data_IF_973915371990
#
_entry.id   IF_973915371990
#
_cell.length_a   1.000
_cell.length_b   1.000
_cell.length_c   1.000
_cell.angle_alpha   90.00
_cell.angle_beta   90.00
_cell.angle_gamma   90.00
#
_symmetry.space_group_name_H-M   'P 1'
#
loop_
_entity.id
_entity.type
_entity.pdbx_description
1 polymer ?
#
# COMPACT_ATOMS: atom_id res chain seq x y z
N UNK A 1 17.80 17.87 9.77
CA UNK A 1 16.78 16.70 10.38
C UNK A 1 15.91 17.23 10.60
N UNK A 2 15.43 18.71 11.30
CA UNK A 2 14.17 19.47 11.61
C UNK A 2 13.66 20.23 9.91
N UNK A 3 14.36 20.00 9.33
CA UNK A 3 13.51 21.03 8.01
C UNK A 3 13.06 19.55 7.12
N UNK A 4 13.64 18.24 6.94
CA UNK A 4 13.28 16.92 6.75
C UNK A 4 11.79 16.63 7.52
N UNK A 5 11.75 17.02 8.86
CA UNK A 5 10.55 16.40 9.63
C UNK A 5 9.91 17.11 9.66
N UNK A 6 9.86 19.19 9.31
CA UNK A 6 8.93 19.97 9.53
C UNK A 6 8.27 19.76 7.75
N UNK A 7 8.81 19.44 6.83
CA UNK A 7 8.10 19.40 5.40
C UNK A 7 7.37 18.23 5.33
N UNK A 8 7.81 16.47 6.33
CA UNK A 8 6.81 15.51 6.19
C UNK A 8 5.61 15.89 7.28
N UNK A 9 5.82 16.76 8.19
CA UNK A 9 4.41 17.63 8.97
C UNK A 9 3.52 18.17 8.03
N UNK A 10 4.07 19.32 7.02
CA UNK A 10 3.47 19.83 6.30
C UNK A 10 2.55 18.99 5.19
N UNK A 11 3.49 18.04 4.54
CA UNK A 11 3.08 17.10 3.71
C UNK A 11 1.44 16.14 4.64
N UNK A 12 2.05 15.44 5.59
CA UNK A 12 0.68 15.69 6.39
C UNK A 12 -0.44 16.03 6.78
N UNK A 13 -0.19 17.40 7.06
CA UNK A 13 -1.17 18.27 7.52
C UNK A 13 -2.45 18.43 6.31
N UNK A 14 -1.29 18.42 5.17
CA UNK A 14 -2.13 18.85 3.64
C UNK A 14 -2.98 17.58 3.01
N UNK A 15 -2.35 16.33 2.96
CA UNK A 15 -2.80 14.93 2.97
C UNK A 15 -3.96 14.89 4.00
N UNK A 16 -4.06 14.92 4.91
CA UNK A 16 -4.83 15.01 5.88
C UNK A 16 -5.79 16.31 6.20
N UNK A 17 -5.89 17.44 5.37
CA UNK A 17 -6.67 18.12 5.03
C UNK A 17 -7.83 17.68 4.19
N UNK A 18 -6.77 17.10 2.90
CA UNK A 18 -7.94 16.55 1.87
C UNK A 18 -8.76 15.49 2.32
N UNK A 19 -8.44 14.95 3.12
CA UNK A 19 -9.18 13.44 3.82
C UNK A 19 -10.38 13.92 4.81
N UNK A 20 -10.04 15.45 5.48
CA UNK A 20 -10.70 16.17 6.21
C UNK A 20 -11.97 16.30 5.49
N UNK A 21 -11.36 17.11 4.16
CA UNK A 21 -12.89 17.41 3.43
C UNK A 21 -13.70 16.53 2.99
N UNK A 22 -13.30 15.14 2.87
CA UNK A 22 -13.59 13.42 2.59
C UNK A 22 -13.42 12.90 3.14
N UNK A 23 -14.70 12.91 3.86
CA UNK A 23 -14.55 11.61 5.10
C UNK A 23 -14.66 10.25 4.84
N UNK A 24 -15.60 9.85 3.33
CA UNK A 24 -15.77 8.94 2.57
C UNK A 24 -14.46 8.46 1.94
N UNK A 25 -12.96 8.70 1.97
CA UNK A 25 -11.91 8.35 1.41
C UNK A 25 -11.57 7.42 2.85
N UNK A 26 -12.11 7.39 4.24
CA UNK A 26 -11.80 6.86 5.19
C UNK A 26 -12.49 5.22 5.26
N UNK A 27 -13.46 5.56 4.30
CA UNK A 27 -14.29 3.97 4.22
C UNK A 27 -13.72 2.91 3.07
N UNK A 28 -12.99 4.09 1.93
CA UNK A 28 -12.40 2.72 1.20
C UNK A 28 -11.34 1.50 1.55
N UNK A 29 -10.51 2.07 2.62
CA UNK A 29 -8.91 1.26 3.02
C UNK A 29 -9.88 0.35 4.57
N UNK A 30 -11.03 0.64 4.89
CA UNK A 30 -11.42 0.01 6.07
C UNK A 30 -12.56 -1.05 5.45
N UNK A 31 -13.07 -1.12 4.52
CA UNK A 31 -13.73 -1.97 3.35
C UNK A 31 -12.80 -3.11 2.89
N UNK A 32 -11.51 -2.36 2.27
CA UNK A 32 -10.15 -2.88 1.83
C UNK A 32 -9.97 -3.98 2.50
N UNK A 33 -9.62 -3.33 4.08
CA UNK A 33 -8.94 -4.51 5.07
C UNK A 33 -10.19 -5.46 5.38
N UNK A 34 -11.04 -5.15 5.92
CA UNK A 34 -12.54 -6.42 6.10
C UNK A 34 -12.42 -7.28 5.26
N UNK A 35 -12.60 -6.78 4.05
CA UNK A 35 -12.10 -7.82 2.85
C UNK A 35 -11.76 -8.28 2.53
N UNK A 36 -10.19 -7.85 2.43
CA UNK A 36 -8.66 -8.50 3.01
C UNK A 36 -8.72 -9.78 3.89
N UNK A 37 -9.27 -9.47 5.34
CA UNK A 37 -9.10 -10.28 6.15
C UNK A 37 -10.17 -11.17 5.51
N UNK A 38 -11.39 -11.18 5.43
CA UNK A 38 -12.58 -12.52 4.86
C UNK A 38 -12.12 -13.19 3.88
N UNK A 39 -11.32 -12.30 2.84
CA UNK A 39 -10.42 -13.46 1.41
C UNK A 39 -9.79 -14.28 2.21
N UNK A 40 -8.71 -14.26 3.22
CA UNK A 40 -7.76 -14.58 4.06
C UNK A 40 -8.31 -15.87 4.42
N UNK A 41 -9.22 -15.41 5.27
CA UNK A 41 -10.10 -16.51 6.55
C UNK A 41 -10.33 -17.55 5.42
N UNK A 42 -11.00 -17.33 4.06
CA UNK A 42 -11.31 -18.10 3.00
C UNK A 42 -10.49 -18.93 2.68
N UNK A 43 -9.10 -18.18 2.11
CA UNK A 43 -8.19 -19.19 1.89
C UNK A 43 -7.24 -19.53 2.54
N UNK A 44 -7.88 -20.05 4.25
CA UNK A 44 -7.69 -20.50 5.11
C UNK A 44 -7.94 -22.59 4.67
N UNK A 45 -9.60 -22.31 4.38
CA UNK A 45 -9.73 -23.41 4.15
C UNK A 45 -9.20 -24.52 2.94
N UNK A 46 -9.22 -24.39 1.98
CA UNK A 46 -8.57 -24.83 0.76
C UNK A 46 -6.29 -25.28 1.60
N UNK A 47 -5.70 -24.12 2.16
CA UNK A 47 -4.50 -24.40 2.49
C UNK A 47 -4.28 -25.52 3.88
N UNK A 48 -5.53 -25.57 4.40
CA UNK A 48 -5.76 -26.56 5.60
C UNK A 48 -6.18 -28.07 4.48
N UNK A 49 -6.98 -27.90 3.98
CA UNK A 49 -7.16 -29.14 3.26
C UNK A 49 -6.16 -29.73 2.71
N UNK A 50 -5.52 -28.86 1.88
CA UNK A 50 -4.03 -29.46 1.41
C UNK A 50 -2.74 -29.97 2.11
N UNK A 51 -3.40 -29.19 3.49
CA UNK A 51 -2.51 -30.01 4.33
C UNK A 51 -2.81 -31.25 5.43
N UNK A 52 -3.78 -32.09 5.13
CA UNK A 52 -3.79 -33.08 5.78
C UNK A 52 -4.20 -33.75 4.20
N UNK A 53 -4.29 -33.39 2.98
CA UNK A 53 -3.81 -34.70 1.44
C UNK A 53 -2.37 -34.64 1.51
N UNK A 54 -1.48 -34.55 2.43
CA UNK A 54 -0.26 -33.93 1.94
C UNK A 54 0.25 -35.35 1.62
N UNK A 55 0.08 -36.48 2.85
CA UNK A 55 0.91 -37.85 3.05
C UNK A 55 0.46 -38.39 1.99
N UNK A 56 -1.21 -38.45 1.11
CA UNK A 56 -1.42 -39.43 0.20
C UNK A 56 -0.77 -38.74 -1.27
N UNK A 57 -0.05 -37.57 -1.24
CA UNK A 57 0.51 -36.33 -2.76
C UNK A 57 2.10 -36.94 -2.64
N UNK A 58 2.52 -36.90 -4.38
CA UNK A 58 3.60 -36.71 -4.34
C UNK A 58 3.92 -35.79 -4.07
N UNK A 59 5.80 -35.31 -3.21
CA UNK A 59 6.56 -33.94 -3.21
C UNK A 59 6.18 -32.93 -3.98
N UNK A 60 6.20 -33.44 -5.38
CA UNK A 60 6.08 -32.37 -6.81
C UNK A 60 5.04 -31.87 -6.83
N UNK A 61 3.95 -33.15 -7.01
CA UNK A 61 2.30 -32.36 -6.93
C UNK A 61 1.77 -31.21 -6.07
N UNK A 62 2.24 -31.49 -4.77
CA UNK A 62 2.18 -31.02 -3.26
C UNK A 62 2.45 -29.56 -3.95
N UNK A 63 3.90 -29.09 -3.94
CA UNK A 63 4.63 -27.72 -4.24
C UNK A 63 3.89 -26.91 -5.53
N UNK A 64 3.04 -27.87 -6.59
CA UNK A 64 2.53 -27.24 -7.19
C UNK A 64 1.18 -26.58 -6.57
N UNK A 65 0.80 -27.54 -6.39
CA UNK A 65 -0.64 -26.97 -5.30
C UNK A 65 -0.53 -25.96 -4.73
N UNK A 66 0.31 -25.78 -3.74
CA UNK A 66 0.89 -25.06 -2.81
C UNK A 66 1.12 -23.16 -3.23
N UNK A 67 2.00 -23.28 -4.62
CA UNK A 67 2.20 -22.40 -4.88
C UNK A 67 0.71 -22.10 -6.17
N UNK A 68 -0.18 -22.39 -6.08
CA UNK A 68 -1.13 -22.28 -7.16
C UNK A 68 -1.92 -21.56 -6.25
N UNK A 69 -2.18 -22.36 -4.35
CA UNK A 69 -2.82 -21.15 -3.60
C UNK A 69 -2.52 -19.95 -2.65
N UNK A 70 -1.34 -19.91 -3.25
CA UNK A 70 -0.17 -19.27 -2.90
C UNK A 70 -0.56 -18.06 -3.89
N UNK A 71 -0.57 -18.17 -5.28
CA UNK A 71 -0.55 -17.18 -6.48
C UNK A 71 -2.52 -16.83 -6.07
N UNK A 72 -3.08 -17.76 -6.24
CA UNK A 72 -4.85 -17.04 -5.99
C UNK A 72 -4.66 -15.93 -4.83
N UNK A 73 -3.93 -16.39 -3.60
CA UNK A 73 -4.25 -15.50 -2.39
C UNK A 73 -3.34 -13.92 -3.06
N UNK A 74 -2.44 -14.39 -3.20
CA UNK A 74 -1.93 -13.10 -3.75
C UNK A 74 -2.69 -11.98 -4.68
N UNK A 75 -3.05 -12.72 -5.96
CA UNK A 75 -3.80 -12.22 -6.89
C UNK A 75 -5.44 -11.95 -6.21
N UNK A 76 -6.00 -12.06 -5.16
CA UNK A 76 -7.29 -12.08 -4.80
C UNK A 76 -6.84 -10.86 -3.72
N UNK A 77 -6.04 -10.67 -2.71
CA UNK A 77 -5.80 -9.42 -2.09
C UNK A 77 -5.13 -8.27 -2.92
N UNK A 78 -4.42 -8.67 -3.92
CA UNK A 78 -3.79 -7.48 -4.55
C UNK A 78 -5.30 -6.99 -5.60
N UNK A 79 -6.16 -7.93 -5.91
CA UNK A 79 -7.29 -7.40 -6.64
C UNK A 79 -8.28 -6.01 -5.31
N UNK A 80 -8.20 -6.85 -4.15
CA UNK A 80 -8.87 -5.74 -3.18
C UNK A 80 -8.34 -4.81 -3.56
N UNK A 81 -6.98 -5.26 -2.63
CA UNK A 81 -6.39 -3.57 -2.70
C UNK A 81 -6.66 -2.51 -4.00
N UNK A 82 -6.13 -3.05 -5.19
CA UNK A 82 -5.75 -2.66 -6.40
C UNK A 82 -7.41 -1.30 -6.68
N UNK A 83 -8.49 -2.20 -6.63
CA UNK A 83 -10.16 -2.00 -6.59
C UNK A 83 -10.25 -0.47 -5.18
N UNK A 84 -9.87 -0.80 -4.04
CA UNK A 84 -10.07 0.37 -3.54
C UNK A 84 -9.10 1.54 -3.57
N UNK A 85 -8.13 1.20 -3.77
CA UNK A 85 -6.96 2.43 -4.49
C UNK A 85 -7.48 2.61 -5.60
N UNK A 86 -7.96 2.52 -6.67
CA UNK A 86 -8.64 3.07 -8.15
C UNK A 86 -10.05 3.89 -7.13
N UNK A 87 -10.98 3.58 -6.33
CA UNK A 87 -11.81 4.57 -5.56
C UNK A 87 -11.16 5.80 -4.75
N UNK A 88 -10.40 5.34 -3.79
CA UNK A 88 -9.71 6.65 -3.51
C UNK A 88 -8.52 7.56 -4.58
N UNK A 89 -7.95 7.17 -5.43
CA UNK A 89 -7.44 8.02 -6.46
C UNK A 89 -8.44 8.67 -7.34
N UNK A 90 -9.75 7.61 -7.79
CA UNK A 90 -10.87 8.85 -8.37
C UNK A 90 -11.55 9.95 -7.32
N UNK A 91 -11.93 9.23 -6.46
CA UNK A 91 -12.68 10.36 -4.96
C UNK A 91 -11.61 11.61 -5.31
N UNK A 92 -9.74 11.24 -5.07
CA UNK A 92 -8.81 12.38 -4.98
C UNK A 92 -8.99 13.02 -6.47
N UNK A 93 -8.82 12.52 -6.99
CA UNK A 93 -8.80 13.61 -8.31
C UNK A 93 -10.35 14.21 -8.24
N UNK A 94 -11.22 13.81 -8.00
CA UNK A 94 -13.08 14.46 -8.41
C UNK A 94 -12.38 15.84 -7.45
N UNK A 95 -11.66 15.28 -6.09
CA UNK A 95 -11.14 16.63 -5.21
C UNK A 95 -10.45 17.38 -5.41
N UNK A 96 -9.42 17.87 -6.37
CA UNK A 96 -8.90 18.16 -6.71
C UNK A 96 -8.62 18.73 -7.82
N UNK A 97 -10.50 18.55 -8.71
CA UNK A 97 -10.88 19.48 -9.44
C UNK A 97 -11.70 20.46 -9.01
N UNK A 98 -12.15 20.32 -7.67
CA UNK A 98 -12.84 21.25 -6.70
C UNK A 98 -14.15 20.50 -6.58
N UNK A 99 -14.32 19.54 -6.89
CA UNK A 99 -15.70 18.85 -6.94
C UNK A 99 -15.77 18.05 -6.03
N UNK A 100 -16.59 17.28 -5.49
CA UNK A 100 -17.05 16.49 -4.32
C UNK A 100 -17.52 14.91 -4.87
N UNK A 101 -16.58 13.93 -4.92
CA UNK A 101 -17.21 12.86 -5.43
C UNK A 101 -18.00 12.10 -3.85
N UNK A 102 -19.23 11.14 -4.61
CA UNK A 102 -19.78 10.32 -3.61
C UNK A 102 -18.84 9.15 -3.57
N UNK A 103 -19.29 8.25 -2.30
CA UNK A 103 -18.72 6.70 -2.05
C UNK A 103 -19.14 5.83 -3.27
N UNK A 104 -20.43 6.09 -3.74
CA UNK A 104 -21.48 5.30 -4.62
C UNK A 104 -20.53 5.57 -6.25
N UNK A 105 -20.48 7.17 -6.24
CA UNK A 105 -19.77 7.13 -7.87
C UNK A 105 -18.39 6.33 -7.99
N UNK A 106 -18.01 6.32 -6.63
CA UNK A 106 -16.43 5.96 -6.51
C UNK A 106 -15.99 4.64 -7.02
N UNK A 107 -16.84 3.53 -6.38
CA UNK A 107 -16.80 2.50 -6.57
C UNK A 107 -17.86 1.77 -8.32
N UNK A 108 -18.84 2.23 -8.12
CA UNK A 108 -19.10 2.62 -9.70
C UNK A 108 -18.12 2.89 -10.55
N UNK A 109 -17.06 4.03 -10.72
CA UNK A 109 -15.98 4.06 -11.66
C UNK A 109 -15.07 2.36 -11.16
N UNK A 110 -14.78 2.19 -10.16
CA UNK A 110 -13.94 1.24 -9.68
C UNK A 110 -14.73 0.15 -10.94
N UNK A 111 -15.38 0.06 -10.17
CA UNK A 111 -16.70 -1.16 -11.32
C UNK A 111 -16.56 -1.26 -12.58
N UNK A 112 -16.46 0.15 -12.99
CA UNK A 112 -16.50 0.23 -14.69
C UNK A 112 -14.78 -0.22 -15.17
N UNK A 113 -13.05 -0.13 -14.52
CA UNK A 113 -12.25 -0.29 -14.84
C UNK A 113 -12.15 -1.91 -13.99
N UNK A 114 -13.33 -3.37 -13.78
CA UNK A 114 -12.92 -3.85 -12.85
C UNK A 114 -11.83 -4.94 -13.62
N UNK A 115 -12.06 -4.23 -15.24
CA UNK A 115 -10.75 -5.78 -16.28
C UNK A 115 -9.78 -4.99 -16.30
N UNK A 116 -9.34 -3.64 -15.97
CA UNK A 116 -8.13 -3.10 -15.47
C UNK A 116 -7.71 -3.43 -14.58
N UNK A 117 -8.62 -3.42 -13.38
CA UNK A 117 -8.08 -3.65 -12.26
C UNK A 117 -7.46 -5.38 -11.69
N UNK A 118 -8.26 -5.99 -12.46
CA UNK A 118 -8.02 -7.14 -12.77
C UNK A 118 -6.16 -8.09 -13.28
N UNK A 119 -6.44 -7.32 -14.52
CA UNK A 119 -5.15 -6.83 -15.13
C UNK A 119 -3.67 -7.18 -14.77
N UNK A 120 -4.28 -5.61 -13.73
CA UNK A 120 -2.95 -4.80 -13.09
C UNK A 120 -2.63 -6.13 -11.69
N UNK A 121 -4.00 -6.26 -11.38
CA UNK A 121 -3.79 -7.54 -10.03
C UNK A 121 -3.00 -8.49 -10.13
N UNK A 122 -3.52 -9.25 -11.40
CA UNK A 122 -2.44 -10.18 -12.23
C UNK A 122 -0.83 -9.87 -12.31
N UNK A 123 -0.76 -8.81 -12.56
CA UNK A 123 0.83 -8.63 -12.61
C UNK A 123 1.40 -8.45 -11.41
N UNK A 124 0.48 -7.46 -10.49
CA UNK A 124 1.30 -7.82 -9.01
C UNK A 124 1.04 -8.60 -8.36
N UNK A 125 0.40 -9.89 -8.06
CA UNK A 125 0.94 -10.81 -8.28
C UNK A 125 1.36 -11.57 -8.47
N UNK A 126 1.55 -11.60 -9.70
CA UNK A 126 3.19 -12.18 -10.16
C UNK A 126 4.36 -12.06 -9.80
N UNK A 127 4.29 -10.48 -9.90
CA UNK A 127 5.86 -9.96 -9.36
C UNK A 127 6.22 -10.43 -7.84
N UNK A 128 4.64 -10.95 -6.78
CA UNK A 128 4.67 -10.96 -5.33
C UNK A 128 5.22 -12.48 -5.35
N UNK A 129 4.46 -13.27 -6.01
CA UNK A 129 4.73 -14.30 -6.49
C UNK A 129 6.58 -14.70 -6.58
N UNK A 130 6.62 -14.42 -7.89
CA UNK A 130 8.35 -14.36 -8.41
C UNK A 130 9.22 -13.61 -6.85
N UNK A 131 8.72 -12.61 -6.49
CA UNK A 131 9.88 -12.13 -5.15
C UNK A 131 9.52 -12.98 -4.24
N UNK A 132 8.74 -14.08 -4.02
CA UNK A 132 8.60 -15.00 -2.93
C UNK A 132 9.08 -16.44 -3.26
N UNK A 133 9.13 -17.13 -4.67
CA UNK A 133 10.12 -17.48 -4.89
C UNK A 133 11.59 -17.51 -4.81
N UNK A 134 11.98 -16.37 -5.24
CA UNK A 134 13.47 -15.85 -4.91
C UNK A 134 14.00 -15.65 -3.30
N UNK A 135 13.01 -15.49 -2.50
CA UNK A 135 13.82 -15.70 -1.18
C UNK A 135 13.29 -16.91 -0.46
N UNK A 136 12.71 -18.01 -1.02
CA UNK A 136 12.36 -19.32 -0.97
C UNK A 136 13.70 -19.96 -1.09
N UNK A 137 13.57 -19.49 -2.61
CA UNK A 137 15.37 -19.83 -2.80
C UNK A 137 16.72 -19.59 -2.28
N UNK A 138 16.51 -18.10 -1.40
CA UNK A 138 17.52 -17.33 -0.45
C UNK A 138 17.76 -18.46 0.30
N UNK A 139 16.55 -18.55 1.24
CA UNK A 139 16.27 -19.54 2.40
C UNK A 139 17.06 -20.96 2.37
N UNK A 140 17.36 -21.37 0.94
CA UNK A 140 17.84 -22.66 0.87
C UNK A 140 19.49 -22.83 0.29
N UNK A 141 19.79 -21.63 -0.05
CA UNK A 141 20.88 -21.46 -0.34
C UNK A 141 21.96 -21.26 1.29
N UNK A 142 23.34 -21.96 0.69
CA UNK A 142 24.13 -21.46 2.09
C UNK A 142 24.19 -20.33 2.70
N UNK A 143 24.78 -19.83 3.63
CA UNK A 143 25.37 -18.46 4.29
C UNK A 143 25.72 -17.38 3.41
N UNK A 144 26.54 -17.61 2.51
CA UNK A 144 26.90 -16.62 1.16
C UNK A 144 25.99 -16.63 0.22
N UNK A 145 25.07 -17.50 -0.32
CA UNK A 145 24.47 -17.28 -1.17
C UNK A 145 23.06 -16.53 -0.41
N UNK A 146 23.07 -16.95 0.34
CA UNK A 146 21.66 -16.16 1.20
C UNK A 146 21.34 -14.60 1.01
N UNK A 147 22.70 -13.97 1.30
CA UNK A 147 23.05 -12.63 1.75
C UNK A 147 22.78 -12.07 -0.02
N UNK A 148 23.57 -12.52 -1.05
CA UNK A 148 23.16 -12.22 -2.10
C UNK A 148 22.05 -11.94 -2.67
N UNK A 149 21.26 -12.97 -2.58
CA UNK A 149 19.77 -13.10 -3.25
C UNK A 149 19.32 -12.14 -2.22
N UNK A 150 19.03 -12.42 -1.42
CA UNK A 150 17.87 -11.31 -0.21
C UNK A 150 18.75 -9.30 -0.24
N UNK A 151 19.40 -9.41 -0.81
CA UNK A 151 19.99 -8.42 -1.85
C UNK A 151 19.41 -7.63 -2.86
N UNK A 152 19.52 -8.70 -3.68
CA UNK A 152 18.88 -8.68 -5.10
C UNK A 152 16.99 -8.54 -4.65
N UNK A 153 16.04 -9.46 -4.21
CA UNK A 153 15.04 -9.15 -3.66
C UNK A 153 15.01 -8.01 -3.31
N UNK A 154 15.56 -7.25 -2.46
CA UNK A 154 15.47 -6.18 -1.59
C UNK A 154 15.43 -5.31 -2.70
N UNK A 155 16.71 -5.07 -3.40
CA UNK A 155 16.79 -3.90 -4.64
C UNK A 155 15.18 -4.29 -5.70
N UNK A 156 15.18 -5.63 -6.11
CA UNK A 156 14.26 -5.55 -7.20
C UNK A 156 12.75 -4.98 -6.32
N UNK A 157 12.45 -5.39 -5.49
CA UNK A 157 10.86 -4.77 -4.19
C UNK A 157 10.81 -3.63 -4.26
N UNK A 158 12.61 -2.86 -3.84
CA UNK A 158 12.36 -1.39 -3.93
C UNK A 158 12.21 -0.88 -5.43
N UNK A 159 12.81 -1.07 -6.51
CA UNK A 159 12.88 -0.61 -7.69
C UNK A 159 11.16 -1.09 -8.44
N UNK A 160 10.58 -1.90 -7.69
CA UNK A 160 9.40 -2.25 -8.28
C UNK A 160 8.19 -1.22 -7.25
N UNK A 161 8.65 -1.30 -5.95
CA UNK A 161 8.00 -0.07 -5.56
C UNK A 161 8.05 1.26 -6.20
N UNK A 162 8.65 1.65 -6.27
CA UNK A 162 9.25 2.75 -6.84
C UNK A 162 7.84 3.43 -8.31
N UNK A 163 8.51 2.01 -9.37
CA UNK A 163 7.85 2.06 -10.68
C UNK A 163 6.46 1.73 -10.76
N UNK A 164 6.02 1.31 -9.49
CA UNK A 164 4.52 1.11 -9.65
C UNK A 164 4.04 2.40 -8.60
N UNK A 165 4.12 3.51 -8.09
CA UNK A 165 3.79 4.09 -7.83
C UNK A 165 2.62 5.11 -8.42
N UNK A 166 3.06 5.51 -9.15
CA UNK A 166 2.13 6.19 -10.60
C UNK A 166 1.01 5.16 -11.19
N UNK A 167 0.93 3.84 -11.13
CA UNK A 167 0.37 2.80 -12.07
C UNK A 167 -0.84 3.22 -11.43
N UNK A 168 -1.70 3.21 -10.67
CA UNK A 168 -3.01 3.66 -10.26
C UNK A 168 -3.28 5.03 -10.84
N UNK A 169 -3.21 6.39 -10.17
CA UNK A 169 -3.18 7.77 -10.78
C UNK A 169 -3.14 7.36 -12.35
N UNK A 170 -1.87 6.74 -12.97
CA UNK A 170 -2.18 6.72 -14.28
C UNK A 170 -3.17 5.90 -15.15
N UNK A 171 -3.79 5.03 -14.58
CA UNK A 171 -4.71 4.28 -15.26
C UNK A 171 -6.47 5.08 -14.75
N UNK A 172 -6.37 6.05 -13.79
CA UNK A 172 -7.27 7.04 -13.23
C UNK A 172 -7.72 7.63 -14.40
N UNK A 173 -6.62 8.78 -14.73
CA UNK A 173 -6.64 9.67 -15.29
C UNK A 173 -6.54 9.45 -16.59
N UNK A 174 -5.69 8.70 -17.43
CA UNK A 174 -5.78 8.45 -18.62
C UNK A 174 -6.58 7.05 -19.10
N UNK A 175 -7.00 6.45 -18.30
CA UNK A 175 -8.18 5.18 -18.65
C UNK A 175 -6.87 4.24 -19.25
N UNK A 176 -5.89 4.08 -18.48
CA UNK A 176 -4.63 3.49 -19.55
C UNK A 176 -4.82 2.06 -19.12
N UNK A 177 -4.60 1.29 -19.78
CA UNK A 177 -4.44 -0.59 -19.55
C UNK A 177 -3.07 -0.45 -18.92
N UNK A 178 -2.85 -1.39 -18.11
CA UNK A 178 -1.53 -1.65 -16.66
C UNK A 178 -0.06 -1.33 -17.73
N UNK A 179 -0.03 -2.27 -18.58
CA UNK A 179 1.09 -1.52 -19.20
C UNK A 179 1.56 -0.59 -19.54
N UNK A 180 0.78 0.22 -19.80
CA UNK A 180 0.96 1.08 -21.25
C UNK A 180 0.84 2.11 -19.28
N UNK A 181 0.14 1.98 -18.25
CA UNK A 181 -0.24 2.85 -17.06
C UNK A 181 1.46 2.68 -16.54
N UNK A 182 2.42 1.34 -16.43
CA UNK A 182 3.44 1.55 -16.06
C UNK A 182 4.96 2.07 -16.20
N UNK A 183 4.72 2.11 -18.01
CA UNK A 183 4.87 2.76 -18.91
C UNK A 183 4.91 4.13 -18.48
N UNK A 184 3.58 4.88 -18.17
CA UNK A 184 3.70 6.16 -17.99
C UNK A 184 4.15 6.67 -16.78
N UNK A 185 3.74 5.53 -15.54
CA UNK A 185 4.21 5.93 -14.70
C UNK A 185 5.98 6.21 -14.11
N UNK A 186 6.57 5.02 -14.90
CA UNK A 186 8.28 5.40 -15.30
C UNK A 186 8.68 6.90 -16.25
N UNK A 187 7.84 7.30 -17.28
CA UNK A 187 8.23 8.55 -17.68
C UNK A 187 8.35 9.71 -16.64
N UNK A 188 6.97 9.84 -15.92
CA UNK A 188 6.74 10.80 -14.74
C UNK A 188 7.38 10.71 -14.01
N UNK A 189 8.34 9.26 -13.33
CA UNK A 189 9.20 9.35 -12.68
C UNK A 189 10.35 9.80 -13.04
N UNK A 190 10.79 9.57 -14.16
CA UNK A 190 12.61 9.59 -14.81
C UNK A 190 12.24 11.31 -15.19
N UNK A 191 10.98 11.83 -15.47
CA UNK A 191 11.30 13.50 -15.32
C UNK A 191 11.30 14.31 -14.40
N UNK A 192 10.78 13.76 -12.99
CA UNK A 192 10.78 14.44 -12.17
C UNK A 192 11.47 13.90 -10.63
N UNK A 193 11.57 12.66 -10.88
CA UNK A 193 12.68 12.22 -9.75
C UNK A 193 14.32 12.02 -10.14
N UNK A 194 14.59 11.66 -11.38
CA UNK A 194 15.94 11.88 -11.86
C UNK A 194 16.83 11.29 -11.33
N UNK A 195 17.94 11.27 -10.68
CA UNK A 195 19.02 10.93 -10.10
C UNK A 195 18.45 10.72 -8.69
N UNK A 196 17.68 11.71 -8.02
CA UNK A 196 17.33 11.99 -6.42
C UNK A 196 16.68 10.74 -6.29
N UNK A 197 16.03 9.77 -6.99
CA UNK A 197 14.82 8.51 -6.42
C UNK A 197 15.13 7.98 -4.77
N UNK A 198 16.33 8.32 -4.53
CA UNK A 198 16.76 7.85 -3.15
C UNK A 198 16.38 8.69 -1.61
N UNK A 199 16.05 9.93 -1.57
CA UNK A 199 16.07 10.68 -0.44
C UNK A 199 14.59 11.56 -0.07
N UNK A 200 13.46 10.89 -0.51
CA UNK A 200 12.13 11.34 -0.07
C UNK A 200 11.83 10.15 1.04
N UNK A 201 12.39 11.12 2.28
CA UNK A 201 11.38 10.58 3.17
C UNK A 201 9.72 11.44 3.18
N UNK A 202 9.06 10.74 2.58
CA UNK A 202 7.67 11.63 2.39
C UNK A 202 6.57 11.43 3.88
N UNK A 203 5.42 10.78 3.94
CA UNK A 203 4.63 11.00 5.15
C UNK A 203 5.43 10.16 6.17
N UNK A 204 6.09 8.91 5.71
CA UNK A 204 6.46 7.49 6.40
C UNK A 204 7.74 7.84 7.94
N UNK A 205 8.15 9.12 8.16
CA UNK A 205 8.69 9.43 9.36
C UNK A 205 7.39 10.01 10.07
N UNK A 206 6.64 11.00 10.21
CA UNK A 206 5.54 11.36 10.20
C UNK A 206 4.79 9.62 11.34
N UNK A 207 4.52 8.62 10.05
CA UNK A 207 3.36 7.77 10.57
C UNK A 207 4.51 6.47 11.66
N UNK A 208 5.68 6.85 10.98
CA UNK A 208 6.97 5.99 12.09
C UNK A 208 7.02 6.76 13.96
N UNK A 209 7.04 8.10 13.71
CA UNK A 209 6.68 8.49 14.78
C UNK A 209 5.36 8.21 15.21
N UNK A 210 4.47 8.40 14.79
CA UNK A 210 2.95 7.74 15.58
C UNK A 210 3.10 6.34 15.90
N UNK A 211 3.44 5.69 14.79
CA UNK A 211 3.91 3.92 15.35
C UNK A 211 4.26 4.07 16.53
N UNK A 212 5.94 4.49 16.88
CA UNK A 212 6.82 4.85 18.12
C UNK A 212 5.89 4.86 19.11
N UNK A 213 5.86 6.54 19.25
CA UNK A 213 4.74 6.87 20.39
C UNK A 213 3.35 5.81 20.38
N UNK A 214 3.03 5.05 20.05
CA UNK A 214 1.53 4.66 20.09
C UNK A 214 2.58 2.96 20.74
N UNK A 215 3.50 2.63 20.27
CA UNK A 215 4.23 1.72 21.14
C UNK A 215 4.78 2.23 22.50
N UNK A 216 5.12 2.84 22.54
CA UNK A 216 5.51 3.36 24.20
C UNK A 216 4.20 3.70 24.95
N UNK A 217 3.59 3.90 24.61
CA UNK A 217 1.89 4.60 25.39
C UNK A 217 1.40 2.85 25.65
N UNK A 218 1.16 1.62 24.23
CA UNK A 218 0.89 0.46 24.60
C UNK A 218 1.40 -0.16 25.78
N UNK A 219 2.87 -0.16 25.75
CA UNK A 219 3.67 -0.63 26.37
C UNK A 219 3.34 -0.43 28.27
N UNK A 220 3.49 0.90 28.71
CA UNK A 220 3.11 1.79 29.90
C UNK A 220 1.67 1.20 29.75
N UNK A 221 0.50 1.32 29.31
CA UNK A 221 -0.53 0.79 29.72
C UNK A 221 -0.79 -0.46 30.12
N UNK A 222 0.02 -1.20 29.39
CA UNK A 222 0.43 -3.07 29.56
C UNK A 222 0.52 -3.42 31.02
N UNK A 223 1.70 -2.57 31.09
CA UNK A 223 2.33 -2.63 33.03
C UNK A 223 1.37 -2.18 33.84
N UNK A 224 0.74 -1.24 33.05
CA UNK A 224 -0.69 -0.36 34.73
C UNK A 224 -1.28 -1.43 34.35
N UNK A 225 -2.05 -1.83 33.82
CA UNK A 225 -3.13 -3.25 33.68
C UNK A 225 -2.64 -4.27 33.86
N UNK A 226 -1.32 -4.86 34.20
CA UNK A 226 -1.02 -6.15 34.65
C UNK A 226 -0.81 -6.61 35.83
N UNK A 227 -1.25 -6.01 36.61
CA UNK A 227 -1.86 -6.18 37.82
C UNK A 227 -3.35 -6.33 37.99
N UNK A 228 -4.21 -6.09 37.16
CA UNK A 228 -6.11 -5.72 36.97
C UNK A 228 -6.53 -7.06 36.67
N UNK A 229 -5.95 -7.88 36.35
CA UNK A 229 -6.24 -9.32 36.14
C UNK A 229 -6.04 -9.18 34.23
N UNK A 230 -6.82 -10.45 33.69
CA UNK A 230 -6.72 -10.78 32.23
C UNK A 230 -7.28 -10.17 31.32
N UNK A 231 -8.79 -9.66 31.92
CA UNK A 231 -9.47 -9.24 31.26
C UNK A 231 -8.96 -7.34 30.84
N UNK A 232 -8.17 -6.94 31.83
CA UNK A 232 -7.61 -5.77 31.72
C UNK A 232 -6.58 -5.64 30.56
N UNK A 233 -5.63 -6.29 30.33
CA UNK A 233 -4.58 -6.95 29.66
C UNK A 233 -5.42 -7.22 28.40
N UNK A 234 -6.26 -7.79 27.94
CA UNK A 234 -7.10 -8.00 26.73
C UNK A 234 -7.37 -6.73 26.37
N UNK A 235 -8.10 -5.91 27.36
CA UNK A 235 -8.72 -4.26 26.90
C UNK A 235 -8.07 -3.69 26.17
N UNK A 236 -6.74 -3.91 27.13
CA UNK A 236 -5.51 -2.76 26.74
C UNK A 236 -5.00 -3.21 25.29
N UNK A 237 -4.96 -4.90 25.33
CA UNK A 237 -4.26 -5.39 23.65
C UNK A 237 -5.50 -4.58 22.25
N UNK A 238 -6.78 -4.72 22.47
CA UNK A 238 -7.62 -4.74 22.01
C UNK A 238 -7.53 -2.93 21.50
N UNK A 239 -7.30 -2.04 22.53
CA UNK A 239 -7.68 -0.50 22.20
C UNK A 239 -6.22 -0.62 21.66
N UNK A 240 -4.74 -1.17 22.00
CA UNK A 240 -3.88 -0.97 20.87
C UNK A 240 -3.69 -1.58 20.10
N UNK A 241 -4.42 -2.69 19.45
CA UNK A 241 -4.58 -2.85 18.14
C UNK A 241 -5.58 -2.05 17.22
N UNK A 242 -6.63 -1.38 17.74
CA UNK A 242 -7.31 -0.65 17.25
C UNK A 242 -6.69 0.30 16.27
N UNK A 243 -5.87 1.56 17.67
CA UNK A 243 -4.85 2.23 17.26
C UNK A 243 -4.31 2.09 16.50
N UNK A 244 -3.12 1.09 16.36
CA UNK A 244 -2.20 0.47 14.92
C UNK A 244 -3.08 0.86 13.88
N UNK A 245 -4.57 -0.01 14.02
CA UNK A 245 -5.18 -0.06 12.52
C UNK A 245 -5.49 1.29 12.12
N UNK A 246 -6.42 2.47 13.27
CA UNK A 246 -6.35 3.48 12.64
C UNK A 246 -5.36 4.54 11.86
N UNK A 247 -3.89 4.13 12.59
CA UNK A 247 -2.76 5.14 12.45
C UNK A 247 -2.76 4.45 10.69
N UNK A 248 -2.33 2.89 10.66
CA UNK A 248 -2.19 2.37 9.37
C UNK A 248 -3.12 2.77 8.37
N UNK A 249 -4.44 2.58 8.58
CA UNK A 249 -5.60 3.16 7.75
C UNK A 249 -5.41 4.83 6.92
N UNK A 250 -5.03 5.40 8.20
CA UNK A 250 -5.18 7.14 7.67
C UNK A 250 -3.94 7.15 7.03
N UNK A 251 -3.05 6.85 6.88
CA UNK A 251 -2.03 6.95 6.74
C UNK A 251 -1.50 6.29 5.18
N UNK A 252 -1.98 5.12 5.20
CA UNK A 252 -2.26 4.50 3.88
C UNK A 252 -3.33 5.48 3.26
N UNK A 253 -4.01 5.85 3.20
CA UNK A 253 -5.19 6.98 2.43
C UNK A 253 -4.09 8.38 2.02
N UNK A 254 -3.19 8.50 3.38
CA UNK A 254 -2.75 9.97 2.97
C UNK A 254 -1.73 9.94 1.94
N UNK A 255 -0.78 8.90 2.10
CA UNK A 255 0.22 8.59 1.44
C UNK A 255 -0.65 8.01 -0.55
N UNK A 256 -2.04 7.43 -0.46
CA UNK A 256 -2.00 7.80 -1.96
C UNK A 256 -2.51 9.13 -2.49
N UNK A 257 -3.57 9.26 -1.80
CA UNK A 257 -3.55 10.92 -1.91
C UNK A 257 -2.62 11.70 -2.34
N UNK A 258 -1.61 11.92 -1.68
CA UNK A 258 0.21 12.62 -1.74
C UNK A 258 0.58 12.59 -2.65
N UNK A 259 0.67 10.40 -3.31
CA UNK A 259 1.17 10.42 -4.59
C UNK A 259 -0.16 10.86 -5.92
N UNK A 260 -0.83 10.73 -5.68
CA UNK A 260 -2.10 11.22 -6.75
C UNK A 260 -1.27 12.74 -6.82
N UNK A 261 -1.49 13.67 -6.18
CA UNK A 261 -0.96 14.99 -6.14
C UNK A 261 0.41 14.86 -6.54
N UNK A 262 1.25 14.01 -6.17
CA UNK A 262 2.42 13.81 -7.09
C UNK A 262 2.58 13.62 -8.31
N UNK A 263 1.85 13.01 -8.89
CA UNK A 263 1.39 12.42 -10.12
C UNK A 263 0.95 13.31 -11.12
N UNK A 264 -0.32 14.29 -10.38
CA UNK A 264 -1.16 15.23 -11.09
C UNK A 264 -0.04 16.62 -11.75
N UNK A 265 0.95 17.17 -10.20
CA UNK A 265 1.65 18.04 -10.74
C UNK A 265 2.92 17.19 -12.12
N UNK A 266 3.48 16.08 -11.81
CA UNK A 266 4.36 15.38 -12.56
C UNK A 266 3.82 15.23 -13.61
N UNK A 267 2.54 15.46 -14.20
CA UNK A 267 2.38 14.76 -15.21
C UNK A 267 1.84 16.39 -16.00
N UNK A 268 1.05 16.95 -15.23
CA UNK A 268 0.38 18.17 -15.72
C UNK A 268 0.88 19.54 -15.66
N UNK A 269 1.98 19.37 -14.27
CA UNK A 269 2.32 20.77 -14.04
C UNK A 269 1.61 21.71 -13.13
N UNK A 270 0.11 21.28 -13.25
CA UNK A 270 -0.48 22.12 -12.43
C UNK A 270 -0.80 21.63 -10.74
N UNK A 271 -1.05 22.50 -10.06
CA UNK A 271 -1.12 22.46 -8.98
C UNK A 271 -2.30 21.92 -8.14
N UNK A 272 -2.37 20.48 -7.68
CA UNK A 272 -3.65 20.25 -7.09
C UNK A 272 -4.61 21.14 -5.92
N UNK A 273 -5.93 20.90 -6.12
CA UNK A 273 -6.52 22.12 -4.81
C UNK A 273 -6.22 21.03 -3.61
N UNK A 274 -5.74 22.07 -2.85
CA UNK A 274 -5.22 21.50 -1.15
C UNK A 274 -3.91 21.46 -1.07
N UNK A 275 -3.11 21.79 -2.41
CA UNK A 275 -1.64 21.48 -2.32
C UNK A 275 -1.01 22.97 -2.50
N UNK A 276 -0.01 22.88 -2.22
CA UNK A 276 1.12 24.03 -2.69
C UNK A 276 2.05 24.15 -3.45
N UNK A 277 2.56 25.00 -4.60
CA UNK A 277 3.58 24.57 -5.09
C UNK A 277 4.72 23.72 -4.40
N UNK A 278 5.43 24.92 -3.40
CA UNK A 278 6.11 25.09 -2.80
C UNK A 278 7.07 23.37 -2.21
N UNK A 279 5.55 22.72 -1.56
CA UNK A 279 5.85 21.36 -0.98
C UNK A 279 5.30 20.10 -1.91
N UNK A 280 4.89 20.54 -3.23
CA UNK A 280 4.71 19.29 -4.50
C UNK A 280 6.27 19.36 -5.52
N UNK A 281 6.36 20.81 -5.43
CA UNK A 281 8.03 21.09 -6.06
C UNK A 281 8.90 20.15 -5.58
N UNK A 282 9.08 20.90 -3.85
CA UNK A 282 10.73 20.23 -3.02
C UNK A 282 10.22 18.74 -2.93
N UNK A 283 8.98 18.05 -3.22
CA UNK A 283 9.35 16.79 -3.69
C UNK A 283 9.62 15.95 -4.51
N UNK A 284 10.41 17.11 -5.85
CA UNK A 284 11.02 16.64 -6.97
C UNK A 284 12.58 17.50 -7.42
N UNK A 285 12.86 18.57 -6.28
CA UNK A 285 13.89 19.15 -6.04
C UNK A 285 15.08 18.01 -5.56
N UNK A 286 16.18 18.11 -6.51
CA UNK A 286 17.57 17.93 -6.08
C UNK A 286 17.96 18.74 -4.34
N UNK A 287 17.76 17.75 -3.57
CA UNK A 287 18.43 18.44 -1.80
C UNK A 287 19.60 17.74 -1.67
#
# INVERSE_FOLDING_TARGET
>A
MFEVFGRSWEITKLSFNVIKKDKELLLFPALAGLFSIMFLIAMLVPSIIISFIKEGMGPETYGIIEYIVLFLTYLGLAFIATFFNVCVVYTTKIRFEGNNATFWESIRFAVSKIDLILYWSLIAATVGLVLRIIDNMAERAGQSGQLVLNLLTSIFGLIWSIITIFVIPAMVYHDLGPKDAIKKSVETLKRTWGESLIRYYGLGLIQFAFIVLGIVVAILLLIATSSLGPYAILGTIVIAVIYFIIVMLVFSIANTVFNTALYVYADTGNIPEGYNREIVSNAFKRQ
#
